data_IF_048255117596
#
_entry.id   IF_048255117596
#
_cell.length_a   1.000
_cell.length_b   1.000
_cell.length_c   1.000
_cell.angle_alpha   90.00
_cell.angle_beta   90.00
_cell.angle_gamma   90.00
#
_symmetry.space_group_name_H-M   'P 1'
#
loop_
_entity.id
_entity.type
_entity.pdbx_description
1 polymer ?
#
# COMPACT_ATOMS: atom_id res chain seq x y z
N UNK A 1 -30.57 -6.14 -26.46
CA UNK A 1 -30.19 -5.76 -25.27
C UNK A 1 -29.22 -6.20 -24.45
N UNK A 2 -27.61 -6.70 -24.63
CA UNK A 2 -26.92 -7.33 -24.28
C UNK A 2 -26.47 -6.22 -22.79
N UNK A 3 -27.17 -6.35 -21.41
CA UNK A 3 -26.77 -6.25 -20.05
C UNK A 3 -25.64 -7.31 -19.51
N UNK A 4 -24.24 -6.37 -20.33
CA UNK A 4 -22.98 -7.17 -19.96
C UNK A 4 -23.19 -6.43 -18.40
N UNK A 5 -23.44 -6.85 -17.94
CA UNK A 5 -23.45 -6.11 -15.82
C UNK A 5 -21.98 -6.30 -15.86
N UNK A 6 -20.69 -5.45 -16.11
CA UNK A 6 -19.29 -5.31 -15.74
C UNK A 6 -19.20 -5.06 -14.24
N UNK A 7 -19.15 -5.93 -13.70
CA UNK A 7 -18.98 -6.57 -12.14
C UNK A 7 -17.83 -6.00 -12.26
N UNK A 8 -17.28 -4.63 -11.97
CA UNK A 8 -15.74 -4.61 -11.44
C UNK A 8 -15.30 -5.22 -10.45
N UNK A 9 -13.81 -5.93 -11.02
CA UNK A 9 -13.33 -7.23 -10.20
C UNK A 9 -13.14 -5.89 -8.76
N UNK A 10 -13.44 -6.61 -7.01
CA UNK A 10 -13.38 -5.88 -5.73
C UNK A 10 -11.68 -5.21 -5.89
N UNK A 11 -11.03 -5.81 -6.82
CA UNK A 11 -9.19 -4.81 -6.54
C UNK A 11 -9.52 -3.13 -7.11
N UNK A 12 -10.52 -3.28 -8.25
CA UNK A 12 -10.84 -2.26 -9.01
C UNK A 12 -11.51 -1.58 -8.77
N UNK A 13 -12.61 -2.03 -7.41
CA UNK A 13 -13.48 -1.06 -7.14
C UNK A 13 -12.65 -0.32 -5.47
N UNK A 14 -11.57 -0.83 -5.12
CA UNK A 14 -10.78 -0.37 -4.20
C UNK A 14 -9.85 0.98 -4.66
N UNK A 15 -9.47 0.13 -6.05
CA UNK A 15 -8.44 1.68 -6.53
C UNK A 15 -9.16 2.53 -6.65
N UNK A 16 -10.63 2.15 -7.41
CA UNK A 16 -11.78 4.01 -7.51
C UNK A 16 -11.87 4.93 -6.54
N UNK A 17 -12.43 3.92 -5.14
CA UNK A 17 -12.16 4.12 -4.03
C UNK A 17 -11.19 5.13 -3.43
N UNK A 18 -9.78 4.20 -3.58
CA UNK A 18 -9.13 4.84 -3.02
C UNK A 18 -8.39 6.62 -3.80
N UNK A 19 -8.49 6.56 -4.96
CA UNK A 19 -8.66 7.51 -6.25
C UNK A 19 -9.59 8.42 -5.99
N UNK A 20 -10.84 8.10 -5.59
CA UNK A 20 -12.04 8.76 -5.28
C UNK A 20 -11.52 9.59 -3.99
N UNK A 21 -11.64 9.12 -3.06
CA UNK A 21 -10.79 9.70 -1.63
C UNK A 21 -9.92 10.30 -1.93
N UNK A 22 -8.84 10.59 -2.47
CA UNK A 22 -7.67 11.31 -2.63
C UNK A 22 -7.85 12.87 -3.77
N UNK A 23 -8.57 12.69 -4.59
CA UNK A 23 -9.43 13.45 -5.12
C UNK A 23 -10.45 14.45 -4.42
N UNK A 24 -11.12 13.98 -3.33
CA UNK A 24 -12.38 14.61 -2.55
C UNK A 24 -12.04 14.92 -1.13
N UNK A 25 -10.51 14.75 -0.80
CA UNK A 25 -10.07 14.74 0.44
C UNK A 25 -10.03 16.25 0.78
N UNK A 26 -10.62 16.90 2.40
CA UNK A 26 -10.89 18.60 2.35
C UNK A 26 -10.14 18.88 2.64
N UNK A 27 -9.37 18.09 3.33
CA UNK A 27 -7.97 18.26 4.56
C UNK A 27 -6.95 17.43 4.58
N UNK A 28 -5.98 17.89 4.94
CA UNK A 28 -4.81 17.07 4.98
C UNK A 28 -4.42 15.91 5.58
N UNK A 29 -5.40 15.67 6.78
CA UNK A 29 -5.25 14.31 7.26
C UNK A 29 -6.14 13.19 6.55
N UNK A 30 -7.13 13.51 6.29
CA UNK A 30 -8.17 12.71 5.12
C UNK A 30 -6.77 12.68 4.12
N UNK A 31 -6.69 13.88 3.22
CA UNK A 31 -5.31 13.29 2.40
C UNK A 31 -4.46 12.31 2.60
N UNK A 32 -3.83 12.01 3.52
CA UNK A 32 -2.85 11.19 4.10
C UNK A 32 -3.22 9.85 4.20
N UNK A 33 -4.24 9.91 4.76
CA UNK A 33 -5.12 8.38 4.81
C UNK A 33 -5.10 7.88 3.71
N UNK A 34 -6.23 9.00 2.72
CA UNK A 34 -5.95 8.44 0.99
C UNK A 34 -5.15 7.64 0.77
N UNK A 35 -3.48 8.54 0.82
CA UNK A 35 -2.33 8.19 -0.31
C UNK A 35 -2.04 7.32 0.73
N UNK A 36 -1.75 7.16 2.23
CA UNK A 36 -1.78 5.83 2.60
C UNK A 36 -2.14 4.24 1.67
N UNK A 37 -3.51 4.31 2.30
CA UNK A 37 -4.51 3.29 1.16
C UNK A 37 -4.13 3.20 -0.11
N UNK A 38 -3.98 4.30 -0.66
CA UNK A 38 -3.44 3.59 -2.28
C UNK A 38 -2.11 3.32 -1.47
N UNK A 39 -0.78 3.58 -1.24
CA UNK A 39 0.38 2.99 -0.74
C UNK A 39 0.15 1.71 -0.49
N UNK A 40 -0.77 1.34 0.17
CA UNK A 40 -0.84 -0.18 0.80
C UNK A 40 -0.81 -1.11 -0.69
N UNK A 41 -2.41 -0.49 -1.46
CA UNK A 41 -2.02 -1.22 -2.61
C UNK A 41 -1.33 -1.37 -4.00
N UNK A 42 -0.35 -0.32 -3.68
CA UNK A 42 1.17 -0.41 -4.66
C UNK A 42 1.71 -1.38 -3.83
N UNK A 43 1.93 -1.23 -2.98
CA UNK A 43 2.95 -2.41 -2.11
C UNK A 43 2.56 -3.61 -2.36
N UNK A 44 1.08 -4.21 -2.21
CA UNK A 44 0.60 -5.64 -2.71
C UNK A 44 0.56 -5.41 -4.30
N UNK A 45 0.39 -4.62 -5.16
CA UNK A 45 1.32 -4.60 -6.39
C UNK A 45 2.53 -4.63 -7.03
N UNK A 46 3.41 -4.24 -5.72
CA UNK A 46 5.10 -4.53 -6.01
C UNK A 46 5.58 -5.80 -6.41
N UNK A 47 5.07 -6.69 -4.51
CA UNK A 47 4.84 -7.67 -4.25
C UNK A 47 4.61 -8.94 -4.68
N UNK A 48 3.69 -8.41 -6.13
CA UNK A 48 3.37 -9.64 -6.80
C UNK A 48 1.32 -10.48 -6.45
N UNK A 49 1.29 -9.69 -5.10
CA UNK A 49 0.25 -10.61 -4.19
C UNK A 49 -1.32 -9.38 -4.56
N UNK A 50 -2.60 -10.08 -4.19
CA UNK A 50 -3.74 -9.08 -4.46
C UNK A 50 -3.89 -8.05 -3.78
N UNK A 51 -4.31 -7.19 -4.19
CA UNK A 51 -4.45 -5.51 -3.51
C UNK A 51 -4.59 -5.55 -2.30
N UNK A 52 -5.52 -6.40 -2.05
CA UNK A 52 -6.26 -7.28 -0.39
C UNK A 52 -5.44 -7.25 0.65
N UNK A 53 -4.36 -8.29 -0.28
CA UNK A 53 -3.08 -8.78 0.78
C UNK A 53 -2.13 -7.88 1.31
N UNK A 54 -1.83 -6.44 -0.24
CA UNK A 54 -1.48 -5.35 -0.01
C UNK A 54 -1.93 -4.11 1.14
N UNK A 55 -3.32 -4.62 0.99
CA UNK A 55 -3.99 -3.38 1.90
C UNK A 55 -3.59 -4.34 3.89
N UNK A 56 -3.57 -5.33 3.62
CA UNK A 56 -3.32 -5.91 5.25
C UNK A 56 -1.74 -6.31 5.26
N UNK A 57 -0.66 -5.84 4.67
CA UNK A 57 0.85 -5.49 4.65
C UNK A 57 0.65 -4.71 6.29
N UNK A 58 2.11 -4.95 6.53
CA UNK A 58 2.67 -4.31 7.97
C UNK A 58 2.93 -3.09 7.09
N UNK A 59 2.65 -1.90 8.40
CA UNK A 59 2.98 -0.55 7.93
C UNK A 59 4.36 -0.12 7.25
N UNK A 60 5.23 -1.19 8.15
CA UNK A 60 6.77 -0.87 8.25
C UNK A 60 7.25 -1.44 7.04
N UNK A 61 6.75 -2.62 6.76
CA UNK A 61 7.24 -3.68 5.76
C UNK A 61 6.98 -2.82 4.66
N UNK A 62 5.38 -2.37 4.38
CA UNK A 62 4.89 -1.01 3.10
C UNK A 62 5.78 -0.01 2.92
N UNK A 63 5.71 0.59 4.04
CA UNK A 63 6.70 1.87 4.23
C UNK A 63 8.34 1.79 3.57
N UNK A 64 8.71 0.72 3.60
CA UNK A 64 10.32 -0.06 3.54
C UNK A 64 10.28 -0.43 1.89
N UNK A 65 9.32 -1.24 1.67
CA UNK A 65 9.29 -1.67 0.23
C UNK A 65 8.87 -0.78 -0.91
N UNK A 66 8.01 0.56 -0.50
CA UNK A 66 7.85 1.43 -1.39
C UNK A 66 9.19 2.39 -1.32
N UNK A 67 9.89 2.74 -0.40
CA UNK A 67 10.78 3.80 -0.21
C UNK A 67 11.40 3.21 -1.28
N UNK A 68 12.39 1.74 -1.23
CA UNK A 68 13.37 0.97 -1.53
C UNK A 68 12.92 0.80 -3.01
N UNK A 69 11.75 0.52 -3.81
CA UNK A 69 11.62 -0.24 -5.02
C UNK A 69 11.02 0.70 -5.70
N UNK A 70 10.36 2.24 -4.89
CA UNK A 70 9.91 3.11 -6.33
C UNK A 70 10.79 4.18 -6.32
N UNK A 71 12.69 4.43 -5.87
CA UNK A 71 13.30 5.38 -5.87
C UNK A 71 12.56 6.62 -6.18
N UNK A 72 12.11 7.05 -4.97
CA UNK A 72 11.10 8.31 -4.90
C UNK A 72 12.23 9.20 -4.47
N UNK A 73 11.96 10.52 -5.02
CA UNK A 73 12.69 11.65 -4.36
C UNK A 73 12.51 11.93 -3.15
N UNK A 74 14.06 12.47 -3.09
CA UNK A 74 13.94 12.53 -1.46
C UNK A 74 13.14 13.88 -0.51
N UNK A 75 12.03 14.36 -0.93
CA UNK A 75 11.16 15.04 -1.00
C UNK A 75 9.58 14.45 -0.65
N UNK A 76 9.15 13.31 -1.72
CA UNK A 76 8.13 12.47 -1.62
C UNK A 76 8.30 11.53 -0.88
N UNK A 77 9.94 11.10 -0.24
CA UNK A 77 10.12 10.00 0.86
C UNK A 77 9.87 10.44 2.22
N UNK A 78 10.33 11.46 2.01
CA UNK A 78 9.99 12.69 3.37
C UNK A 78 8.86 12.72 3.71
N UNK A 79 7.37 12.64 2.38
CA UNK A 79 6.46 12.80 2.88
C UNK A 79 5.55 11.21 2.95
N UNK A 80 6.25 10.54 2.26
CA UNK A 80 5.78 8.89 2.82
C UNK A 80 6.28 8.15 4.14
N UNK A 81 7.05 8.99 4.65
CA UNK A 81 7.72 8.70 5.94
C UNK A 81 6.71 9.15 6.89
N UNK A 82 6.39 10.37 6.66
CA UNK A 82 5.31 11.63 7.39
C UNK A 82 4.22 11.14 7.26
N UNK A 83 3.73 10.49 5.94
CA UNK A 83 2.21 9.37 6.50
C UNK A 83 2.31 8.37 6.83
N UNK A 84 3.17 7.66 6.79
CA UNK A 84 3.12 6.65 7.67
C UNK A 84 3.34 6.75 9.12
N UNK A 85 3.79 8.04 9.23
CA UNK A 85 3.65 8.17 11.07
C UNK A 85 2.54 8.86 11.59
N UNK A 86 1.72 9.42 10.31
CA UNK A 86 0.24 9.92 10.97
C UNK A 86 -0.48 8.83 10.71
N UNK A 87 -0.59 7.49 9.77
CA UNK A 87 -1.10 6.28 10.02
C UNK A 87 -1.33 5.95 11.09
N UNK A 88 0.30 5.55 11.80
CA UNK A 88 0.90 4.83 13.31
C UNK A 88 0.40 5.18 14.49
N UNK A 89 -0.11 7.02 14.07
CA UNK A 89 -0.46 7.31 15.45
C UNK A 89 -2.04 7.58 14.66
N UNK A 90 -2.81 6.95 14.36
CA UNK A 90 -4.58 7.57 13.84
C UNK A 90 -5.03 6.39 15.16
N UNK A 91 -4.84 6.97 15.94
CA UNK A 91 -5.45 6.24 17.17
C UNK A 91 -4.92 6.97 18.51
N UNK A 92 -4.15 7.91 18.68
CA UNK A 92 -3.67 8.74 19.87
C UNK A 92 -4.16 10.17 19.44
N UNK A 93 -4.42 10.40 18.51
CA UNK A 93 -5.20 11.77 18.56
C UNK A 93 -4.08 12.81 17.55
N UNK A 94 -3.85 12.28 15.97
CA UNK A 94 -2.81 12.45 14.65
C UNK A 94 -2.88 13.57 14.33
N UNK A 95 -3.63 15.11 15.02
CA UNK A 95 -4.12 16.12 14.33
C UNK A 95 -2.54 16.83 14.42
N UNK A 96 -1.44 16.54 15.18
CA UNK A 96 -0.57 17.53 15.69
C UNK A 96 0.29 17.40 14.09
N UNK A 97 0.47 15.99 14.01
CA UNK A 97 1.21 15.78 12.52
C UNK A 97 0.66 15.98 11.27
N UNK A 98 -0.65 15.56 11.40
CA UNK A 98 -1.03 16.37 9.73
C UNK A 98 -0.84 17.79 9.49
N UNK A 99 -0.48 18.96 10.17
CA UNK A 99 0.07 19.89 10.17
C UNK A 99 1.78 20.21 9.78
N UNK A 100 2.37 18.79 9.88
CA UNK A 100 3.48 19.18 8.77
C UNK A 100 3.42 17.99 7.74
N UNK A 101 2.68 17.67 7.19
CA UNK A 101 2.24 17.39 6.20
C UNK A 101 2.24 18.47 4.73
N UNK A 102 2.62 18.16 3.79
CA UNK A 102 2.61 19.34 2.77
C UNK A 102 1.68 18.57 1.53
N UNK A 103 -0.06 19.43 1.19
CA UNK A 103 -0.75 18.97 0.83
C UNK A 103 -0.17 19.05 -1.02
N UNK A 104 0.46 20.07 -1.53
CA UNK A 104 1.05 19.13 -2.45
C UNK A 104 1.86 18.66 -2.86
N UNK A 105 2.79 18.26 -2.08
CA UNK A 105 3.73 17.19 -2.34
C UNK A 105 2.63 15.56 -1.73
N UNK A 106 2.09 15.24 -1.10
CA UNK A 106 1.14 14.46 -0.77
C UNK A 106 -0.02 14.60 -1.82
N UNK A 107 -0.18 15.32 -2.72
CA UNK A 107 -1.06 15.01 -3.83
C UNK A 107 -0.35 14.18 -4.91
N UNK A 108 0.92 15.25 -4.95
CA UNK A 108 2.21 14.44 -6.04
C UNK A 108 2.44 12.72 -5.53
N UNK A 109 2.85 12.36 -4.43
CA UNK A 109 3.04 11.00 -3.89
C UNK A 109 2.02 10.28 -4.00
N UNK A 110 0.43 10.50 -3.80
CA UNK A 110 0.09 9.91 -4.37
C UNK A 110 -0.95 9.85 -6.20
N UNK A 111 -0.86 10.68 -6.83
CA UNK A 111 -0.73 10.63 -8.06
C UNK A 111 0.74 9.90 -8.69
N UNK A 112 2.33 9.53 -8.04
CA UNK A 112 2.74 8.78 -7.96
C UNK A 112 2.65 7.19 -8.11
N UNK A 113 1.91 6.82 -7.14
CA UNK A 113 1.54 5.83 -6.69
C UNK A 113 0.27 4.99 -7.27
N UNK A 114 -0.89 6.31 -7.61
CA UNK A 114 -1.93 6.14 -8.83
C UNK A 114 -1.36 5.64 -9.69
N UNK A 115 -0.38 6.45 -10.95
CA UNK A 115 0.62 6.02 -11.79
C UNK A 115 1.09 4.48 -11.78
N UNK A 116 1.82 4.32 -11.05
CA UNK A 116 2.57 2.90 -10.68
C UNK A 116 1.35 2.06 -10.72
N UNK A 117 0.09 1.74 -9.86
CA UNK A 117 -1.12 0.87 -10.12
C UNK A 117 -1.30 0.84 -11.19
N UNK A 118 -1.69 1.65 -12.14
CA UNK A 118 -1.85 2.00 -13.59
C UNK A 118 -1.46 1.58 -15.02
N UNK A 119 0.04 1.52 -14.50
CA UNK A 119 0.99 1.32 -15.71
C UNK A 119 1.73 -0.09 -15.34
N UNK A 120 1.23 -0.63 -13.74
CA UNK A 120 1.68 -2.38 -14.05
C UNK A 120 0.75 -3.13 -14.57
N UNK A 121 0.98 -4.09 -15.56
CA UNK A 121 -0.04 -5.01 -16.08
C UNK A 121 0.12 -5.98 -14.88
N UNK A 122 -1.60 -6.24 -14.80
CA UNK A 122 -1.60 -7.33 -13.73
C UNK A 122 -1.04 -8.40 -13.55
N UNK A 123 -0.51 -8.61 -12.91
CA UNK A 123 0.17 -10.35 -13.03
C UNK A 123 -0.84 -11.14 -13.73
N UNK A 124 -0.65 -11.46 -15.20
CA UNK A 124 -1.01 -12.75 -15.60
C UNK A 124 -0.83 -13.91 -14.19
N UNK A 125 -1.63 -14.91 -14.15
CA UNK A 125 -1.17 -15.72 -13.19
C UNK A 125 -0.26 -16.58 -13.44
N UNK A 126 0.75 -16.50 -13.51
CA UNK A 126 1.92 -16.77 -13.45
C UNK A 126 2.77 -17.07 -12.07
N UNK A 127 2.85 -18.47 -11.70
CA UNK A 127 3.24 -18.76 -10.64
C UNK A 127 4.76 -18.62 -10.35
N UNK A 128 4.69 -17.83 -10.10
CA UNK A 128 6.33 -17.08 -9.60
C UNK A 128 6.79 -17.55 -8.31
N UNK A 129 7.87 -18.62 -8.57
CA UNK A 129 7.98 -19.07 -7.13
C UNK A 129 8.73 -17.95 -6.29
N UNK A 130 7.91 -18.45 -4.90
CA UNK A 130 7.94 -17.70 -3.73
C UNK A 130 9.63 -17.12 -3.77
N UNK A 131 9.89 -15.77 -3.93
CA UNK A 131 11.31 -15.09 -3.57
C UNK A 131 10.99 -13.91 -2.82
N UNK A 132 11.10 -13.74 -1.71
CA UNK A 132 10.82 -12.70 -0.58
C UNK A 132 9.65 -12.63 -0.31
N UNK A 133 8.72 -13.74 0.83
CA UNK A 133 7.97 -13.74 1.70
C UNK A 133 8.80 -13.47 3.06
N UNK A 134 9.27 -12.28 4.04
CA UNK A 134 9.53 -12.69 5.33
C UNK A 134 8.13 -13.20 6.30
N UNK A 135 7.23 -13.15 5.86
CA UNK A 135 6.18 -13.52 6.81
C UNK A 135 5.96 -14.86 6.82
N UNK A 136 6.54 -15.91 5.56
CA UNK A 136 6.59 -16.88 5.89
C UNK A 136 7.73 -17.60 6.85
N UNK A 137 8.10 -16.72 7.23
CA UNK A 137 9.51 -17.61 8.58
C UNK A 137 9.33 -17.77 9.45
N UNK A 138 8.05 -17.35 10.32
CA UNK A 138 7.15 -17.68 11.94
C UNK A 138 6.17 -18.74 11.70
N UNK A 139 6.01 -19.62 10.30
CA UNK A 139 4.94 -20.30 10.43
C UNK A 139 5.35 -21.84 9.51
N UNK A 140 7.18 -21.69 9.40
CA UNK A 140 7.97 -22.56 9.50
C UNK A 140 8.72 -23.52 10.07
N UNK A 141 8.70 -22.86 11.14
CA UNK A 141 9.61 -23.64 12.26
C UNK A 141 9.27 -24.78 12.88
N UNK A 142 9.69 -25.54 12.24
CA UNK A 142 9.59 -27.36 13.27
C UNK A 142 8.90 -27.11 14.48
N UNK A 143 8.04 -28.33 14.15
CA UNK A 143 7.48 -29.07 15.08
C UNK A 143 8.07 -30.58 14.51
N UNK A 144 9.51 -30.73 15.19
CA UNK A 144 10.27 -31.98 15.25
C UNK A 144 11.57 -31.77 15.78
N UNK A 145 10.68 -32.00 17.32
CA UNK A 145 12.59 -32.55 18.18
C UNK A 145 11.45 -34.04 18.50
N UNK A 146 11.29 -35.01 17.98
CA UNK A 146 11.61 -36.60 18.57
C UNK A 146 13.33 -36.96 18.55
N UNK A 147 13.82 -37.93 19.82
CA UNK A 147 14.54 -38.25 20.11
C UNK A 147 15.55 -39.43 18.83
N UNK A 148 16.44 -39.69 19.81
CA UNK A 148 17.62 -40.83 19.55
C UNK A 148 18.74 -40.65 18.56
N UNK A 149 19.55 -40.18 19.37
CA UNK A 149 20.67 -41.83 19.85
C UNK A 149 21.82 -40.95 21.44
#
# INVERSE_FOLDING_TARGET
MNALLLTLSWEEQLLQEAEKDLRTAEDTGSLALSVWAVAQLAYGRLCGVSALEGFHADPSETYRGLAEQLGLSPQLERELCAVYQVHEQVGQGASALSDLLNEPLLRELGSHLLRMLRGAKQPEAEVVPAIFHPARRAAAGETAFERTI
#
